data_IF_972570726672
#
_entry.id   IF_972570726672
#
_cell.length_a   1.000
_cell.length_b   1.000
_cell.length_c   1.000
_cell.angle_alpha   90.00
_cell.angle_beta   90.00
_cell.angle_gamma   90.00
#
_symmetry.space_group_name_H-M   'P 1'
#
loop_
_entity.id
_entity.type
_entity.pdbx_description
1 polymer ?
#
# COMPACT_ATOMS: atom_id res chain seq x y z
N UNK A 1 -11.78 -3.04 -9.58
CA UNK A 1 -10.47 -3.32 -9.21
C UNK A 1 -10.41 -4.06 -8.10
N UNK A 2 -9.18 -5.48 -7.71
CA UNK A 2 -9.07 -6.11 -6.61
C UNK A 2 -8.38 -5.43 -6.36
N UNK A 3 -8.29 -5.63 -4.66
CA UNK A 3 -7.63 -4.63 -3.55
C UNK A 3 -6.11 -5.71 -3.87
N UNK A 4 -5.05 -5.28 -3.70
CA UNK A 4 -3.83 -5.60 -3.33
C UNK A 4 -3.61 -6.73 -2.10
N UNK A 5 -4.19 -6.71 -1.35
CA UNK A 5 -4.47 -7.35 -0.16
C UNK A 5 -6.42 -7.25 0.14
N UNK A 6 -6.84 -8.21 0.44
CA UNK A 6 -8.53 -8.01 0.91
C UNK A 6 -8.16 -7.75 2.40
N UNK A 7 -7.34 -8.40 3.18
CA UNK A 7 -7.20 -8.42 4.57
C UNK A 7 -5.79 -7.84 4.82
N UNK A 8 -5.80 -7.51 6.00
CA UNK A 8 -4.21 -7.79 7.11
C UNK A 8 -3.55 -8.68 6.71
N UNK A 9 -2.64 -9.04 6.08
CA UNK A 9 -1.70 -10.30 5.86
C UNK A 9 -0.85 -10.54 7.21
N UNK A 10 -0.48 -9.58 7.96
CA UNK A 10 0.16 -10.00 9.31
C UNK A 10 -0.48 -10.58 10.45
N UNK A 11 0.01 -10.93 11.30
CA UNK A 11 -0.34 -11.75 12.62
C UNK A 11 -0.59 -10.65 13.47
N UNK A 12 -1.49 -11.01 14.41
CA UNK A 12 -2.62 -10.41 15.27
C UNK A 12 -1.97 -8.72 16.14
N UNK A 13 -0.71 -9.58 16.49
CA UNK A 13 -0.27 -8.02 17.23
C UNK A 13 0.98 -6.97 16.06
N UNK A 14 0.59 -7.33 15.17
CA UNK A 14 1.59 -6.40 13.85
C UNK A 14 0.49 -5.54 13.13
N UNK A 15 1.03 -4.27 12.48
CA UNK A 15 0.19 -3.64 11.75
C UNK A 15 0.16 -3.74 10.33
N UNK A 16 -0.19 -3.03 9.47
CA UNK A 16 -0.41 -3.24 7.90
C UNK A 16 -0.76 -2.00 7.73
N UNK A 17 -0.43 -1.32 6.51
CA UNK A 17 -0.77 -0.12 5.79
C UNK A 17 -2.21 -0.69 5.13
N UNK A 18 -3.16 0.42 5.82
CA UNK A 18 -4.41 0.67 4.01
C UNK A 18 -4.17 1.84 3.97
N UNK A 19 -4.98 2.00 2.69
CA UNK A 19 -5.22 2.97 2.08
C UNK A 19 -6.81 2.93 1.20
N UNK A 20 -7.72 4.17 1.54
CA UNK A 20 -8.62 3.99 1.29
C UNK A 20 -9.26 4.99 0.55
N UNK A 21 -9.41 5.07 -0.87
CA UNK A 21 -10.37 6.18 -1.41
C UNK A 21 -11.87 6.05 -1.65
N UNK A 22 -12.17 7.08 -1.22
CA UNK A 22 -13.54 7.56 -0.91
C UNK A 22 -13.95 8.73 -2.24
N UNK A 23 -15.24 8.02 -2.53
CA UNK A 23 -15.68 8.92 -3.46
C UNK A 23 -15.99 10.54 -3.32
N UNK A 24 -16.24 11.63 -4.19
CA UNK A 24 -16.19 13.12 -4.49
C UNK A 24 -17.11 13.58 -3.36
N UNK A 25 -18.06 12.59 -2.68
CA UNK A 25 -18.88 13.21 -2.39
C UNK A 25 -18.76 12.78 -0.31
N UNK A 26 -17.53 11.89 0.19
CA UNK A 26 -17.61 11.29 1.03
C UNK A 26 -18.09 10.63 1.81
N UNK A 27 -18.81 9.78 1.20
CA UNK A 27 -19.53 9.31 1.33
C UNK A 27 -19.79 7.54 0.99
N UNK A 28 -19.10 7.63 0.35
CA UNK A 28 -18.57 6.03 -0.19
C UNK A 28 -17.34 5.62 -0.30
N UNK A 29 -16.64 4.45 0.04
CA UNK A 29 -15.85 3.63 -0.73
C UNK A 29 -15.36 3.45 -2.05
N UNK A 30 -14.73 4.01 -2.65
CA UNK A 30 -14.23 3.32 -3.82
C UNK A 30 -13.33 2.48 -4.13
N UNK A 31 -12.33 2.82 -3.53
CA UNK A 31 -11.48 1.13 -3.56
C UNK A 31 -10.37 1.06 -2.11
N UNK A 32 -10.51 0.15 -1.38
CA UNK A 32 -9.68 0.09 0.00
C UNK A 32 -8.78 -1.32 -0.07
N UNK A 33 -7.65 -1.43 0.46
CA UNK A 33 -6.97 -1.88 0.14
C UNK A 33 -5.61 -2.14 1.58
N UNK A 34 -5.18 -3.52 2.05
CA UNK A 34 -3.85 -3.55 2.37
C UNK A 34 -2.82 -3.10 2.03
N UNK A 35 -1.83 -3.34 2.47
CA UNK A 35 -0.42 -3.61 1.99
C UNK A 35 0.60 -3.73 3.40
N UNK A 36 0.97 -4.93 3.78
CA UNK A 36 2.07 -5.69 4.47
C UNK A 36 2.20 -7.11 4.20
N UNK A 37 2.89 -7.49 5.54
CA UNK A 37 3.30 -8.47 5.52
C UNK A 37 3.68 -9.44 7.11
N UNK A 38 4.23 -10.29 7.20
CA UNK A 38 4.33 -10.64 8.36
C UNK A 38 5.13 -9.83 9.84
N UNK A 39 5.65 -8.37 9.30
CA UNK A 39 5.95 -8.02 10.32
C UNK A 39 5.18 -6.33 10.73
N UNK A 40 5.56 -5.48 11.25
CA UNK A 40 4.97 -4.36 11.44
C UNK A 40 5.51 -3.31 10.08
N UNK A 41 4.03 -2.96 9.40
CA UNK A 41 4.44 -2.27 7.98
C UNK A 41 3.10 -0.98 8.44
N UNK A 42 4.17 0.18 8.24
CA UNK A 42 3.73 1.69 8.79
C UNK A 42 3.53 2.71 7.55
N UNK A 43 2.56 3.74 7.26
CA UNK A 43 2.56 4.12 6.75
C UNK A 43 3.17 6.01 6.98
N UNK A 44 3.84 6.71 6.61
CA UNK A 44 4.54 7.93 7.20
C UNK A 44 3.92 9.04 6.21
N UNK A 45 3.00 8.98 4.67
CA UNK A 45 2.77 9.77 4.27
C UNK A 45 2.14 9.46 2.90
N UNK A 46 1.09 10.47 1.96
CA UNK A 46 0.54 9.97 1.22
C UNK A 46 0.06 11.42 -0.35
N UNK A 47 0.47 11.14 -1.08
CA UNK A 47 0.31 12.26 -2.33
C UNK A 47 -0.10 11.81 -3.28
N UNK A 48 -0.44 12.18 -4.35
CA UNK A 48 -1.86 12.10 -5.36
C UNK A 48 -0.88 12.98 -6.08
N UNK A 49 -1.08 12.36 -7.78
CA UNK A 49 -0.35 12.77 -8.65
C UNK A 49 -2.14 13.90 -9.65
N UNK A 50 -1.72 14.10 -10.63
CA UNK A 50 -2.67 14.88 -11.69
C UNK A 50 -3.90 14.04 -12.35
N UNK A 51 -3.44 12.74 -12.29
CA UNK A 51 -4.23 11.57 -12.86
C UNK A 51 -4.75 10.81 -11.33
N UNK A 52 -4.45 11.44 -10.43
CA UNK A 52 -4.87 10.36 -9.70
C UNK A 52 -4.38 9.09 -9.20
N UNK A 53 -2.95 8.69 -9.43
CA UNK A 53 -1.83 7.36 -9.02
C UNK A 53 -1.83 7.98 -7.61
N UNK A 54 -1.67 6.99 -6.62
CA UNK A 54 -1.59 7.42 -5.20
C UNK A 54 -0.50 6.89 -5.12
N UNK A 55 0.90 7.55 -4.33
CA UNK A 55 1.74 7.29 -4.28
C UNK A 55 2.11 7.50 -2.39
N UNK A 56 2.79 6.49 -1.85
CA UNK A 56 2.48 6.57 -0.58
C UNK A 56 4.12 5.61 0.27
N UNK A 57 4.12 6.30 1.21
CA UNK A 57 5.76 5.37 1.39
C UNK A 57 5.67 5.12 3.02
N UNK A 58 6.66 4.17 3.44
CA UNK A 58 6.43 4.21 4.93
C UNK A 58 7.64 3.17 5.03
N UNK A 59 7.78 2.71 6.18
CA UNK A 59 8.70 1.23 7.01
C UNK A 59 7.79 0.07 6.68
N UNK A 60 8.78 -0.39 6.18
CA UNK A 60 8.47 -2.01 6.49
C UNK A 60 9.62 -2.60 7.28
N UNK A 61 9.10 -3.76 8.07
CA UNK A 61 9.60 -4.93 8.76
C UNK A 61 9.57 -6.40 8.38
N UNK A 62 8.92 -6.37 7.35
CA UNK A 62 8.26 -7.78 6.65
C UNK A 62 9.15 -8.41 5.64
N UNK A 63 9.72 -9.26 5.88
CA UNK A 63 10.58 -9.91 5.12
C UNK A 63 9.76 -10.97 4.00
N UNK A 64 8.36 -10.84 4.00
CA UNK A 64 7.57 -11.35 2.86
C UNK A 64 6.75 -10.06 2.45
N UNK A 65 7.00 -8.86 2.27
CA UNK A 65 6.16 -7.53 2.16
C UNK A 65 5.70 -7.43 0.55
N UNK A 66 4.84 -7.54 0.24
CA UNK A 66 4.02 -7.23 -1.39
C UNK A 66 4.93 -6.82 -2.30
N UNK A 67 5.61 -7.05 -2.98
CA UNK A 67 6.21 -6.62 -4.27
C UNK A 67 5.75 -6.19 -5.78
N UNK A 68 5.57 -5.11 -6.12
CA UNK A 68 5.38 -5.16 -7.62
C UNK A 68 6.54 -4.49 -8.11
N UNK A 69 7.53 -5.11 -8.99
CA UNK A 69 8.45 -4.66 -10.23
C UNK A 69 9.23 -3.76 -9.16
N UNK A 70 10.07 -4.39 -7.72
CA UNK A 70 10.87 -3.55 -6.53
C UNK A 70 12.44 -3.30 -7.35
N UNK A 71 12.67 -2.06 -7.27
CA UNK A 71 14.00 -1.65 -7.34
C UNK A 71 15.27 -2.68 -6.13
N UNK A 72 14.55 -2.98 -4.80
CA UNK A 72 15.17 -3.82 -4.16
C UNK A 72 14.08 -5.07 -3.96
N UNK A 73 14.56 -6.30 -4.07
CA UNK A 73 13.52 -7.27 -4.00
C UNK A 73 13.71 -7.91 -2.75
N UNK A 74 14.34 -7.41 -1.59
CA UNK A 74 14.54 -8.60 -0.33
C UNK A 74 14.88 -7.56 0.85
N UNK A 75 13.90 -7.59 2.18
CA UNK A 75 14.33 -7.22 3.02
C UNK A 75 16.06 -7.03 3.14
N UNK A 76 16.08 -5.71 3.62
CA UNK A 76 17.34 -5.18 3.86
C UNK A 76 18.30 -5.73 5.04
N UNK A 77 17.30 -5.54 6.13
CA UNK A 77 17.47 -6.29 7.53
C UNK A 77 17.83 -4.69 8.57
N UNK A 78 17.86 -5.11 9.67
CA UNK A 78 17.86 -4.45 10.29
C UNK A 78 16.83 -3.98 11.10
N UNK A 79 16.47 -3.17 11.70
CA UNK A 79 14.45 -2.78 11.97
C UNK A 79 13.44 -2.81 11.40
N UNK A 80 13.81 -2.19 10.00
CA UNK A 80 13.07 -1.89 9.39
C UNK A 80 13.66 -1.20 7.71
N UNK A 81 13.25 -1.32 6.60
CA UNK A 81 13.33 -0.79 5.44
C UNK A 81 12.14 0.33 4.75
N UNK A 82 12.72 1.35 4.45
CA UNK A 82 11.56 2.40 3.92
C UNK A 82 11.29 1.78 2.63
N UNK A 83 9.81 1.49 2.71
CA UNK A 83 9.21 1.63 0.49
C UNK A 83 8.91 2.95 0.25
N UNK A 84 9.08 2.83 -0.66
CA UNK A 84 7.39 3.75 -1.67
C UNK A 84 6.71 2.81 -2.75
N UNK A 85 5.22 2.52 -2.47
CA UNK A 85 4.42 2.31 -2.75
C UNK A 85 3.37 3.15 -3.72
N UNK A 86 3.15 2.64 -5.65
CA UNK A 86 2.09 3.09 -6.02
C UNK A 86 1.06 1.96 -6.29
N UNK A 87 -0.56 2.99 -6.18
CA UNK A 87 -1.61 2.49 -6.43
C UNK A 87 -2.25 3.18 -7.64
N UNK A 88 -2.77 2.31 -8.68
CA UNK A 88 -3.43 2.84 -9.89
C UNK A 88 -4.79 2.81 -9.46
N UNK A 89 -5.31 3.71 -8.69
CA UNK A 89 -6.99 3.56 -8.78
C UNK A 89 -7.89 3.56 -10.20
N UNK A 90 -7.35 3.68 -11.11
CA UNK A 90 -7.69 3.58 -12.66
C UNK A 90 -7.24 2.49 -13.09
N UNK A 91 -8.46 1.60 -13.77
CA UNK A 91 -7.91 0.56 -14.84
C UNK A 91 -7.64 1.34 -15.93
N UNK A 92 -6.45 1.14 -16.58
CA UNK A 92 -5.71 1.39 -17.84
C UNK A 92 -7.01 1.15 -18.76
N UNK A 93 -7.68 2.36 -19.26
CA UNK A 93 -8.58 2.17 -20.21
C UNK A 93 -9.63 3.61 -20.28
N UNK A 94 -9.58 4.13 -21.37
CA UNK A 94 -10.68 5.16 -22.14
C UNK A 94 -10.47 6.71 -21.20
N UNK A 95 -9.86 7.49 -22.29
CA UNK A 95 -10.76 8.78 -23.45
C UNK A 95 -10.85 8.53 -24.57
#
# INVERSE_FOLDING_TARGET
>A
MNPIQAAKAGEADTDDVFVTLFNAAGNGIVYSTYLGGSGYDESGGVVLDPVGNVYFGGLTSSSDFPLVNPFQPTFGGGFSDAFVAKISPREGGGR
#
